data_IF_910381809492
#
_entry.id   IF_910381809492
#
_cell.length_a   1.000
_cell.length_b   1.000
_cell.length_c   1.000
_cell.angle_alpha   90.00
_cell.angle_beta   90.00
_cell.angle_gamma   90.00
#
_symmetry.space_group_name_H-M   'P 1'
#
loop_
_entity.id
_entity.type
_entity.pdbx_description
1 polymer ?
#
# COMPACT_ATOMS: atom_id res chain seq x y z
N UNK A 1 47.58 26.78 -1.52
CA UNK A 1 47.58 25.49 -1.83
C UNK A 1 47.28 24.53 -0.99
N UNK A 2 45.73 24.21 -0.66
CA UNK A 2 45.38 23.28 0.19
C UNK A 2 45.11 21.96 -0.39
N UNK A 3 45.51 20.52 0.33
CA UNK A 3 45.18 19.51 -0.42
C UNK A 3 43.85 19.09 -0.20
N UNK A 4 42.82 18.85 -1.46
CA UNK A 4 41.86 18.68 -1.81
C UNK A 4 40.72 17.32 -1.34
N UNK A 5 41.94 17.01 -0.54
CA UNK A 5 41.28 15.23 0.24
C UNK A 5 40.39 15.11 1.16
N UNK A 6 40.44 16.40 1.60
CA UNK A 6 39.37 16.51 3.18
C UNK A 6 37.91 16.71 2.78
N UNK A 7 37.58 17.33 1.92
CA UNK A 7 36.02 17.31 1.40
C UNK A 7 35.16 16.40 1.16
N UNK A 8 36.11 15.31 0.95
CA UNK A 8 35.27 13.94 0.21
C UNK A 8 34.85 12.95 1.22
N UNK A 9 35.49 13.55 2.94
CA UNK A 9 34.65 12.88 3.79
C UNK A 9 33.28 13.56 4.69
N UNK A 10 33.12 14.59 4.52
CA UNK A 10 32.04 15.62 5.11
C UNK A 10 30.50 14.85 3.88
N UNK A 11 30.59 15.16 2.45
CA UNK A 11 29.57 14.57 1.57
C UNK A 11 29.17 13.09 1.57
N UNK A 12 30.10 12.22 2.36
CA UNK A 12 29.30 10.91 2.52
C UNK A 12 28.57 10.89 3.97
N UNK A 13 29.01 11.78 5.10
CA UNK A 13 28.70 11.63 6.40
C UNK A 13 26.95 12.34 6.24
N UNK A 14 26.99 13.19 5.26
CA UNK A 14 25.54 14.36 4.81
C UNK A 14 24.75 13.06 4.39
N UNK A 15 24.92 12.36 3.25
CA UNK A 15 24.31 11.57 3.03
C UNK A 15 23.19 10.70 3.66
N UNK A 16 24.34 9.84 4.64
CA UNK A 16 23.85 8.56 5.16
C UNK A 16 23.32 9.37 6.43
N UNK A 17 23.15 10.72 6.75
CA UNK A 17 21.85 11.57 7.62
C UNK A 17 20.40 11.19 7.27
N UNK A 18 20.41 11.76 6.14
CA UNK A 18 18.98 12.25 5.28
C UNK A 18 18.51 11.00 4.97
N UNK A 19 18.97 9.80 5.06
CA UNK A 19 18.56 8.25 4.97
C UNK A 19 17.62 7.62 6.37
N UNK A 20 17.94 8.71 7.12
CA UNK A 20 17.67 8.49 8.56
C UNK A 20 16.50 8.93 8.98
N UNK A 21 16.24 10.27 8.15
CA UNK A 21 14.63 11.17 8.14
C UNK A 21 13.78 10.25 7.62
N UNK A 22 13.69 8.95 7.75
CA UNK A 22 12.16 8.61 7.30
C UNK A 22 10.67 9.02 8.62
N UNK A 23 9.88 9.50 8.10
CA UNK A 23 8.70 10.06 8.91
C UNK A 23 8.19 8.51 9.75
N UNK A 24 8.83 8.75 11.17
CA UNK A 24 8.42 7.51 12.12
C UNK A 24 6.94 7.71 11.85
N UNK A 25 5.84 7.05 11.57
CA UNK A 25 5.11 6.47 11.73
C UNK A 25 4.81 5.65 13.04
N UNK A 26 4.02 6.24 13.99
CA UNK A 26 4.02 5.33 15.25
C UNK A 26 3.24 4.04 14.92
N UNK A 27 3.68 3.03 15.22
CA UNK A 27 3.53 1.81 14.90
C UNK A 27 2.53 1.03 15.70
N UNK A 28 2.39 1.61 16.55
CA UNK A 28 1.57 1.76 17.76
C UNK A 28 1.30 2.95 19.02
N UNK A 29 -0.29 2.78 19.64
CA UNK A 29 -0.15 3.96 20.35
C UNK A 29 -0.84 2.86 21.65
N UNK A 30 -0.85 3.53 22.94
CA UNK A 30 -1.06 2.93 24.02
C UNK A 30 -2.76 3.94 24.08
N UNK A 31 -3.68 3.21 24.39
CA UNK A 31 -5.08 3.80 24.96
C UNK A 31 -5.19 2.50 26.26
N UNK A 32 -4.93 3.16 27.43
CA UNK A 32 -5.18 3.17 28.85
C UNK A 32 -4.17 1.96 29.23
N UNK A 33 -4.81 0.92 29.00
CA UNK A 33 -4.22 -0.43 29.74
C UNK A 33 -3.50 -1.15 27.85
N UNK A 34 -3.80 -1.10 27.07
CA UNK A 34 -3.95 -1.76 25.44
C UNK A 34 -3.33 -1.08 24.65
N UNK A 35 -2.85 -1.84 23.93
CA UNK A 35 -2.11 -0.81 22.65
C UNK A 35 -3.40 -1.09 21.72
N UNK A 36 -3.45 -0.53 20.70
CA UNK A 36 -4.36 -0.31 19.55
C UNK A 36 -2.87 0.09 17.92
N UNK A 37 -3.21 -1.18 16.97
CA UNK A 37 -2.33 -1.02 15.74
C UNK A 37 -3.01 -1.05 15.03
N UNK A 38 -2.26 -1.17 13.75
CA UNK A 38 -2.56 -1.25 12.27
C UNK A 38 -3.81 -2.25 11.69
N UNK A 39 -4.86 -2.01 11.24
CA UNK A 39 -5.79 -3.23 11.21
C UNK A 39 -7.16 -3.42 11.95
N UNK A 40 -6.78 -2.54 13.09
CA UNK A 40 -7.98 -2.87 14.05
C UNK A 40 -9.14 -2.13 13.65
N UNK A 41 -10.23 -2.19 13.76
CA UNK A 41 -11.46 -1.52 13.33
C UNK A 41 -11.79 -0.28 14.43
N UNK A 42 -12.93 0.87 13.60
CA UNK A 42 -13.15 1.67 14.40
C UNK A 42 -13.83 1.31 15.67
N UNK A 43 -14.51 0.31 15.30
CA UNK A 43 -16.07 -0.57 17.04
C UNK A 43 -14.23 -0.66 17.65
N UNK A 44 -12.90 -1.45 17.74
CA UNK A 44 -12.18 -2.12 18.62
C UNK A 44 -11.73 -0.49 19.45
N UNK A 45 -10.72 0.18 17.99
CA UNK A 45 -10.25 1.12 18.45
C UNK A 45 -11.00 2.30 19.80
N UNK A 46 -12.81 2.77 19.59
CA UNK A 46 -13.49 3.21 20.21
C UNK A 46 -13.68 2.35 21.25
N UNK A 47 -13.57 1.17 21.36
CA UNK A 47 -14.24 0.73 22.64
C UNK A 47 -12.88 0.73 23.31
N UNK A 48 -11.55 0.43 23.09
CA UNK A 48 -10.33 0.85 24.06
C UNK A 48 -9.93 2.34 23.69
N UNK A 49 -9.78 3.35 23.39
CA UNK A 49 -9.61 4.70 23.58
C UNK A 49 -10.77 5.78 23.88
N UNK A 50 -12.10 5.32 23.68
CA UNK A 50 -13.23 5.96 24.17
C UNK A 50 -13.29 6.96 22.59
N UNK A 51 -14.15 7.67 22.88
CA UNK A 51 -14.61 8.78 21.91
C UNK A 51 -13.41 9.34 21.41
N UNK A 52 -13.05 10.45 20.39
CA UNK A 52 -12.40 11.10 20.08
C UNK A 52 -12.87 12.61 20.12
N UNK A 53 -12.10 13.61 20.22
CA UNK A 53 -12.47 14.84 20.82
C UNK A 53 -13.30 15.59 19.34
N UNK A 54 -12.60 14.95 18.34
CA UNK A 54 -12.87 15.06 16.89
C UNK A 54 -12.38 14.58 15.99
N UNK A 55 -13.41 14.15 14.95
CA UNK A 55 -13.43 13.23 13.32
C UNK A 55 -13.33 14.27 12.20
N UNK A 56 -12.90 13.96 11.55
CA UNK A 56 -12.61 14.18 10.44
C UNK A 56 -12.59 13.31 8.92
N UNK A 57 -13.71 13.84 8.35
CA UNK A 57 -14.23 12.98 6.98
C UNK A 57 -13.86 13.48 6.13
N UNK A 58 -13.00 12.34 4.72
CA UNK A 58 -12.60 12.74 3.71
C UNK A 58 -12.92 11.44 2.75
N UNK A 59 -13.32 11.92 1.40
CA UNK A 59 -13.23 10.88 0.36
C UNK A 59 -12.03 11.28 -0.53
N UNK A 60 -11.39 10.35 -0.52
CA UNK A 60 -10.45 10.43 -1.66
C UNK A 60 -10.43 9.47 -2.98
N UNK A 61 -10.14 10.33 -4.12
CA UNK A 61 -10.16 9.04 -5.05
C UNK A 61 -8.77 8.40 -5.69
N UNK A 62 -8.57 7.23 -5.65
CA UNK A 62 -7.60 6.24 -5.55
C UNK A 62 -7.67 5.71 -7.09
N UNK A 63 -6.75 6.07 -7.61
CA UNK A 63 -6.49 4.94 -8.51
C UNK A 63 -5.86 2.77 -8.27
N UNK A 64 -6.63 2.58 -8.54
CA UNK A 64 -7.30 1.24 -7.99
C UNK A 64 -6.79 -0.04 -9.32
N UNK A 65 -5.37 -0.72 -9.42
CA UNK A 65 -5.50 -1.71 -10.64
C UNK A 65 -5.55 -2.72 -9.73
N UNK A 66 -6.44 -3.78 -10.70
CA UNK A 66 -6.94 -5.41 -10.15
C UNK A 66 -6.62 -6.09 -11.97
N UNK A 67 -5.74 -7.31 -11.42
CA UNK A 67 -5.59 -7.60 -12.66
C UNK A 67 -6.86 -8.88 -13.14
N UNK A 68 -7.12 -8.64 -14.38
CA UNK A 68 -8.52 -9.51 -14.32
C UNK A 68 -7.91 -10.58 -15.68
N UNK A 69 -8.02 -12.16 -15.40
CA UNK A 69 -8.04 -13.10 -16.20
C UNK A 69 -8.73 -12.60 -17.37
N UNK A 70 -7.91 -12.58 -18.64
CA UNK A 70 -8.69 -12.96 -20.21
C UNK A 70 -7.91 -13.85 -20.58
N UNK A 71 -9.06 -14.79 -21.14
CA UNK A 71 -8.78 -15.75 -21.59
C UNK A 71 -9.66 -15.95 -22.87
N UNK A 72 -8.91 -16.17 -24.13
CA UNK A 72 -9.52 -16.49 -25.38
C UNK A 72 -9.14 -17.75 -26.15
N UNK A 73 -10.14 -18.32 -26.73
CA UNK A 73 -9.71 -19.69 -27.20
C UNK A 73 -9.01 -18.97 -28.71
N UNK A 74 -7.56 -19.90 -28.88
CA UNK A 74 -6.71 -19.78 -30.06
C UNK A 74 -6.74 -20.90 -30.78
N UNK A 75 -7.97 -21.13 -32.14
CA UNK A 75 -7.73 -22.50 -32.81
C UNK A 75 -6.29 -22.29 -33.44
N UNK A 76 -5.98 -23.48 -33.13
CA UNK A 76 -4.16 -24.32 -32.96
C UNK A 76 -4.07 -25.57 -34.29
N UNK A 77 -3.24 -25.82 -35.32
CA UNK A 77 -3.25 -27.25 -35.14
C UNK A 77 -2.63 -28.05 -35.21
N UNK A 78 -3.60 -29.39 -34.98
CA UNK A 78 -3.17 -30.35 -33.81
C UNK A 78 -2.15 -31.14 -34.31
N UNK A 79 -0.47 -31.40 -33.23
CA UNK A 79 0.69 -31.81 -33.69
C UNK A 79 0.47 -32.88 -34.06
N UNK A 80 0.97 -33.83 -35.12
CA UNK A 80 1.30 -35.33 -35.35
C UNK A 80 1.88 -35.96 -34.28
N UNK A 81 0.79 -36.62 -33.62
CA UNK A 81 1.14 -37.67 -32.68
C UNK A 81 2.52 -38.96 -33.04
N UNK A 82 2.80 -38.92 -34.37
CA UNK A 82 3.61 -39.83 -35.23
C UNK A 82 5.38 -39.01 -34.69
N UNK A 83 5.50 -38.03 -34.27
CA UNK A 83 6.98 -37.58 -34.18
C UNK A 83 7.70 -37.46 -35.58
N UNK A 84 7.10 -37.72 -36.37
CA UNK A 84 7.62 -36.93 -37.73
C UNK A 84 7.39 -35.29 -37.81
N UNK A 85 8.40 -34.93 -38.42
CA UNK A 85 8.51 -33.45 -38.64
C UNK A 85 6.98 -32.83 -39.07
N UNK A 86 6.26 -31.66 -38.66
CA UNK A 86 5.02 -30.78 -38.45
C UNK A 86 4.29 -30.82 -39.82
N UNK A 87 3.74 -31.77 -40.65
CA UNK A 87 3.24 -31.67 -41.54
C UNK A 87 2.19 -31.52 -41.15
N UNK A 88 1.43 -30.20 -40.56
CA UNK A 88 -0.02 -29.95 -40.14
C UNK A 88 -0.78 -30.64 -41.16
N UNK A 89 -2.16 -31.94 -41.32
CA UNK A 89 -2.79 -32.66 -41.53
C UNK A 89 -3.73 -31.05 -41.96
N UNK A 90 -4.14 -31.24 -43.46
CA UNK A 90 -5.16 -29.53 -43.48
C UNK A 90 -6.48 -30.15 -43.39
N UNK A 91 -6.63 -29.86 -42.23
CA UNK A 91 -8.03 -29.80 -41.66
C UNK A 91 -8.43 -30.02 -39.68
N UNK A 92 -7.70 -30.63 -39.54
CA UNK A 92 -7.42 -30.81 -37.85
C UNK A 92 -6.93 -29.29 -37.00
N UNK A 93 -7.85 -28.55 -36.64
CA UNK A 93 -7.20 -27.42 -35.81
C UNK A 93 -8.52 -28.05 -34.39
N UNK A 94 -7.61 -27.78 -33.24
CA UNK A 94 -8.42 -27.63 -31.79
C UNK A 94 -8.62 -26.43 -30.97
N UNK A 95 -9.43 -26.02 -30.39
CA UNK A 95 -9.16 -25.22 -29.78
C UNK A 95 -8.06 -25.27 -28.22
N UNK A 96 -7.33 -24.40 -28.08
CA UNK A 96 -6.12 -23.70 -26.94
C UNK A 96 -6.59 -22.78 -26.29
N UNK A 97 -6.91 -22.68 -25.15
CA UNK A 97 -7.20 -21.63 -24.43
C UNK A 97 -5.88 -20.96 -23.68
N UNK A 98 -6.22 -19.42 -24.37
CA UNK A 98 -4.74 -18.74 -24.10
C UNK A 98 -5.27 -17.78 -22.72
N UNK A 99 -4.90 -17.80 -21.60
CA UNK A 99 -5.13 -16.46 -20.75
C UNK A 99 -4.04 -15.90 -20.52
N UNK A 100 -4.14 -14.31 -20.03
CA UNK A 100 -3.37 -13.71 -19.91
C UNK A 100 -3.94 -12.42 -19.20
N UNK A 101 -3.22 -12.13 -18.14
CA UNK A 101 -3.47 -11.46 -16.72
C UNK A 101 -3.28 -9.76 -17.89
N UNK A 102 -4.21 -9.00 -17.64
CA UNK A 102 -4.69 -7.73 -18.28
C UNK A 102 -4.72 -6.57 -17.17
N UNK A 103 -3.66 -5.97 -16.74
CA UNK A 103 -4.53 -4.60 -15.92
C UNK A 103 -5.45 -3.82 -15.81
N UNK A 104 -6.24 -3.71 -15.37
CA UNK A 104 -7.44 -2.67 -15.37
C UNK A 104 -7.26 -1.90 -14.57
N UNK A 105 -7.24 -0.49 -14.28
CA UNK A 105 -7.08 0.61 -13.65
C UNK A 105 -8.67 1.11 -13.70
N UNK A 106 -8.93 1.08 -12.57
CA UNK A 106 -10.16 2.21 -12.51
C UNK A 106 -9.84 3.51 -10.95
N UNK A 107 -10.35 4.40 -11.05
CA UNK A 107 -10.72 5.34 -10.13
C UNK A 107 -11.43 4.72 -8.66
N UNK A 108 -11.18 4.48 -7.72
CA UNK A 108 -12.08 4.20 -6.49
C UNK A 108 -12.21 5.13 -5.63
N UNK A 109 -13.48 5.47 -5.16
CA UNK A 109 -13.42 6.70 -3.77
C UNK A 109 -12.62 5.46 -2.65
N UNK A 110 -11.95 6.36 -1.65
CA UNK A 110 -11.96 6.14 -0.52
C UNK A 110 -12.15 6.74 0.31
N UNK A 111 -13.11 5.60 1.79
CA UNK A 111 -13.26 7.05 2.44
C UNK A 111 -12.53 7.11 3.72
N UNK A 112 -11.53 8.22 4.30
CA UNK A 112 -10.93 8.13 4.97
C UNK A 112 -11.59 9.09 6.26
N UNK A 113 -11.40 8.66 7.31
CA UNK A 113 -12.16 8.93 8.66
C UNK A 113 -10.46 9.49 9.73
N UNK A 114 -10.49 10.80 9.86
CA UNK A 114 -9.24 11.12 10.75
C UNK A 114 -9.90 10.94 12.06
N UNK A 115 -9.30 10.21 13.21
CA UNK A 115 -10.19 10.94 14.53
C UNK A 115 -9.01 11.92 15.67
N UNK A 116 -9.33 12.50 15.94
CA UNK A 116 -8.42 13.15 16.69
C UNK A 116 -8.31 13.15 18.58
N UNK A 117 -7.02 12.79 19.01
CA UNK A 117 -7.26 12.57 20.34
C UNK A 117 -6.51 13.68 20.95
N UNK A 118 -6.96 14.23 22.46
CA UNK A 118 -6.04 14.62 23.14
C UNK A 118 -5.68 14.48 24.21
N UNK A 119 -4.08 13.33 24.12
CA UNK A 119 -3.51 12.56 25.11
C UNK A 119 -3.15 13.88 26.05
N UNK A 120 -3.18 13.60 27.44
CA UNK A 120 -2.18 14.07 28.41
C UNK A 120 -1.00 14.19 27.96
N UNK A 121 -0.20 13.69 27.24
CA UNK A 121 0.73 13.57 27.03
C UNK A 121 1.28 14.50 26.24
N UNK A 122 0.42 13.74 24.14
CA UNK A 122 0.68 14.01 23.19
C UNK A 122 -0.76 14.28 22.29
N UNK A 123 -0.61 15.08 21.52
CA UNK A 123 -2.20 15.22 20.75
C UNK A 123 -1.82 13.98 19.73
N UNK A 124 -3.03 13.40 18.78
CA UNK A 124 -2.75 11.91 18.16
C UNK A 124 -3.59 12.26 17.04
N UNK A 125 -3.52 11.79 15.86
CA UNK A 125 -4.40 11.29 14.91
C UNK A 125 -4.47 9.93 14.28
N UNK A 126 -5.85 9.09 14.41
CA UNK A 126 -5.72 7.91 14.06
C UNK A 126 -6.14 8.24 12.46
N UNK A 127 -5.82 7.54 11.72
CA UNK A 127 -6.57 7.68 10.24
C UNK A 127 -7.17 6.07 9.81
N UNK A 128 -8.25 6.44 9.58
CA UNK A 128 -9.00 5.13 9.16
C UNK A 128 -9.49 4.71 7.81
N UNK A 129 -9.11 3.89 7.14
CA UNK A 129 -9.59 3.73 5.91
C UNK A 129 -10.77 2.34 5.95
N UNK A 130 -11.66 2.50 5.12
CA UNK A 130 -12.52 1.79 5.02
C UNK A 130 -13.12 0.94 6.41
N UNK A 131 -13.12 1.86 7.71
CA UNK A 131 -13.55 1.58 8.81
C UNK A 131 -12.12 0.82 9.50
N UNK A 132 -11.00 0.66 8.87
CA UNK A 132 -10.03 0.21 9.33
C UNK A 132 -8.72 1.10 10.24
N UNK A 133 -8.08 0.82 11.14
CA UNK A 133 -7.23 1.92 11.44
C UNK A 133 -5.68 1.72 10.26
N UNK A 134 -5.46 2.68 9.91
CA UNK A 134 -4.29 2.68 8.62
C UNK A 134 -3.21 2.96 9.15
N UNK A 135 -3.16 4.56 9.94
CA UNK A 135 -1.94 4.46 10.46
C UNK A 135 -2.46 5.70 11.42
N UNK A 136 -1.03 5.85 12.28
CA UNK A 136 -1.41 7.00 13.73
C UNK A 136 -0.14 7.91 13.70
N UNK A 137 -0.76 8.59 13.60
CA UNK A 137 0.03 10.47 13.27
C UNK A 137 0.25 10.72 14.46
N UNK A 138 1.66 11.10 15.00
CA UNK A 138 2.17 11.92 16.34
C UNK A 138 1.85 13.80 15.79
N UNK A 139 1.08 14.02 16.10
CA UNK A 139 1.12 15.49 16.00
C UNK A 139 2.11 16.86 17.30
N UNK A 140 2.66 16.03 17.25
CA UNK A 140 3.76 16.62 18.53
C UNK A 140 3.95 17.66 17.71
N UNK A 141 4.36 18.36 16.50
CA UNK A 141 5.04 19.05 16.03
C UNK A 141 4.14 20.36 15.47
N UNK A 142 3.45 19.89 15.74
CA UNK A 142 1.79 21.19 16.08
C UNK A 142 1.69 22.09 17.04
N UNK A 143 2.66 22.00 17.97
CA UNK A 143 2.73 22.10 19.57
C UNK A 143 3.83 23.59 19.49
N UNK A 144 4.25 24.00 18.02
CA UNK A 144 5.56 24.88 18.23
C UNK A 144 4.60 26.09 17.54
#
# INVERSE_FOLDING_TARGET
MMPFRQFAWHATATAMLCLLAAPMDALAWRCSTRLIEPGLTFYDVRSLCGDPVSAEHRTEWRLQTVFQQQCQPVWQPIPNPAGGYPQAHPGAIAPRVFCAAVPLTYSVPVYIETWYYEDASVPKALHFEAGRLGWIESLWHLRH
#
